data_IF_270532301413
#
_entry.id   IF_270532301413
#
_cell.length_a   1.000
_cell.length_b   1.000
_cell.length_c   1.000
_cell.angle_alpha   90.00
_cell.angle_beta   90.00
_cell.angle_gamma   90.00
#
_symmetry.space_group_name_H-M   'P 1'
#
loop_
_entity.id
_entity.type
_entity.pdbx_description
1 polymer ?
#
# COMPACT_ATOMS: atom_id res chain seq x y z
N UNK A 1 -3.54 -15.40 0.94
CA UNK A 1 -2.38 -15.89 1.93
C UNK A 1 -2.79 -16.87 2.78
N UNK A 2 -4.01 -17.54 3.29
CA UNK A 2 -4.39 -18.41 3.65
C UNK A 2 -4.17 -19.61 3.36
N UNK A 3 -4.12 -20.11 2.07
CA UNK A 3 -3.57 -21.71 1.92
C UNK A 3 -2.21 -22.03 1.71
N UNK A 4 -1.34 -20.83 1.55
CA UNK A 4 0.23 -21.42 1.27
C UNK A 4 0.83 -21.80 2.80
N UNK A 5 0.78 -21.01 3.57
CA UNK A 5 1.35 -20.96 4.93
C UNK A 5 0.71 -21.88 5.63
N UNK A 6 -0.34 -22.77 5.37
CA UNK A 6 -0.69 -23.80 6.12
C UNK A 6 -0.34 -24.86 5.52
N UNK A 7 0.26 -24.52 3.85
CA UNK A 7 0.34 -25.91 3.18
C UNK A 7 1.93 -26.35 3.76
N UNK A 8 2.84 -25.13 4.31
CA UNK A 8 4.17 -25.91 4.36
C UNK A 8 4.68 -25.25 5.18
N UNK A 9 4.39 -25.18 6.44
CA UNK A 9 4.90 -24.88 7.64
C UNK A 9 6.35 -24.02 8.06
N UNK A 10 5.86 -22.91 6.81
CA UNK A 10 6.81 -22.16 6.64
C UNK A 10 6.63 -20.90 6.90
N UNK A 11 8.09 -19.87 7.59
CA UNK A 11 7.72 -18.62 8.09
C UNK A 11 8.12 -17.78 6.61
N UNK A 12 7.15 -16.62 6.67
CA UNK A 12 7.08 -16.12 5.17
C UNK A 12 7.12 -14.83 5.60
N UNK A 13 8.36 -14.30 5.12
CA UNK A 13 9.01 -12.76 5.39
C UNK A 13 8.93 -12.18 3.56
N UNK A 14 7.63 -10.74 3.83
CA UNK A 14 7.94 -10.52 2.46
C UNK A 14 8.38 -9.08 2.74
N UNK A 15 9.08 -8.74 1.65
CA UNK A 15 9.32 -6.96 1.46
C UNK A 15 8.43 -6.40 0.37
N UNK A 16 7.85 -5.31 0.50
CA UNK A 16 7.11 -4.56 -0.46
C UNK A 16 7.01 -2.92 -0.27
N UNK A 17 6.72 -2.32 -1.34
CA UNK A 17 6.56 -0.92 -1.16
C UNK A 17 5.22 -0.43 -1.46
N UNK A 18 4.12 -1.68 -1.62
CA UNK A 18 2.53 -1.75 -1.97
C UNK A 18 2.14 -2.64 -0.42
N UNK A 19 2.08 -1.60 -0.33
CA UNK A 19 0.91 -1.73 1.35
C UNK A 19 -0.51 -2.43 1.11
N UNK A 20 -1.23 -1.81 0.41
CA UNK A 20 -2.22 -2.66 0.21
C UNK A 20 -2.33 -4.20 0.43
N UNK A 21 -0.97 -5.06 -0.43
CA UNK A 21 -0.79 -6.29 -0.61
C UNK A 21 -0.06 -6.57 0.60
N UNK A 22 0.54 -5.76 1.27
CA UNK A 22 0.69 -6.05 2.71
C UNK A 22 -0.19 -6.73 3.69
N UNK A 23 -1.08 -5.74 3.99
CA UNK A 23 -2.15 -5.38 4.81
C UNK A 23 -3.12 -6.76 4.37
N UNK A 24 -3.13 -7.16 2.89
CA UNK A 24 -3.98 -7.98 2.60
C UNK A 24 -3.14 -9.52 3.08
N UNK A 25 -2.15 -9.91 2.99
CA UNK A 25 -1.63 -10.71 2.99
C UNK A 25 -0.64 -11.11 4.98
N UNK A 26 -0.39 -10.11 5.67
CA UNK A 26 0.33 -10.58 6.54
C UNK A 26 -0.28 -10.34 7.91
N UNK A 27 0.23 -11.03 8.60
CA UNK A 27 -0.26 -11.13 10.34
C UNK A 27 0.59 -10.07 10.91
N UNK A 28 1.65 -9.74 10.65
CA UNK A 28 2.63 -8.74 11.22
C UNK A 28 3.28 -7.69 10.09
N UNK A 29 3.34 -6.57 10.40
CA UNK A 29 4.01 -5.80 9.34
C UNK A 29 4.85 -4.99 9.98
N UNK A 30 6.19 -4.41 9.84
CA UNK A 30 7.42 -3.56 10.02
C UNK A 30 7.51 -2.86 9.16
N UNK A 31 6.92 -1.26 9.27
CA UNK A 31 7.64 -0.34 8.84
C UNK A 31 8.98 0.42 9.15
N UNK A 32 9.92 0.67 8.01
CA UNK A 32 11.48 1.00 8.07
C UNK A 32 11.03 2.21 7.44
N UNK A 33 12.00 2.99 8.08
CA UNK A 33 12.76 4.49 7.22
C UNK A 33 14.24 4.52 7.69
N UNK A 34 15.22 4.66 6.84
CA UNK A 34 16.75 5.11 6.99
C UNK A 34 17.24 4.42 7.88
N UNK A 35 16.59 2.64 7.92
CA UNK A 35 17.57 1.58 8.71
C UNK A 35 16.74 2.05 10.24
N UNK A 36 15.53 2.08 10.29
CA UNK A 36 15.24 2.01 11.82
C UNK A 36 13.46 1.99 11.63
N UNK A 37 13.34 1.01 12.11
CA UNK A 37 11.99 0.22 12.53
C UNK A 37 10.76 1.76 13.22
N UNK A 38 9.97 2.00 12.16
CA UNK A 38 9.55 3.61 12.87
C UNK A 38 7.68 2.99 12.97
N UNK A 39 7.42 2.00 12.69
CA UNK A 39 6.23 1.34 13.51
C UNK A 39 6.03 0.05 13.37
N UNK A 40 5.39 -0.98 13.67
CA UNK A 40 5.32 -2.79 14.08
C UNK A 40 3.99 -3.01 14.81
N UNK A 41 3.42 -3.77 14.06
CA UNK A 41 2.13 -4.69 14.78
C UNK A 41 1.63 -5.17 13.52
N UNK A 42 0.57 -5.38 14.22
CA UNK A 42 -0.47 -6.33 13.17
C UNK A 42 -1.42 -4.98 11.93
N UNK A 43 -1.92 -5.55 11.08
CA UNK A 43 -2.42 -4.31 9.97
C UNK A 43 -3.07 -3.45 10.67
N UNK A 44 -3.98 -3.46 11.70
CA UNK A 44 -4.84 -2.69 12.19
C UNK A 44 -4.16 -1.60 13.09
N UNK A 45 -3.04 -2.30 13.65
CA UNK A 45 -2.27 -1.17 14.47
C UNK A 45 -1.40 -0.22 13.59
N UNK A 46 -0.43 -0.78 12.57
CA UNK A 46 0.07 0.26 11.50
C UNK A 46 -1.21 1.26 11.27
N UNK A 47 -2.47 0.72 10.71
CA UNK A 47 -3.58 1.57 10.20
C UNK A 47 -4.03 2.74 11.29
N UNK A 48 -3.91 2.28 12.53
CA UNK A 48 -4.28 3.20 13.75
C UNK A 48 -3.21 4.18 13.93
N UNK A 49 -1.84 4.30 13.38
CA UNK A 49 -0.34 4.52 13.89
C UNK A 49 -0.57 6.05 13.67
N UNK A 50 0.02 6.65 14.83
CA UNK A 50 0.15 8.11 14.93
C UNK A 50 1.54 8.72 14.87
N UNK A 51 2.56 7.72 14.38
CA UNK A 51 3.85 8.19 13.76
C UNK A 51 3.88 9.17 12.39
N UNK A 52 4.28 9.85 12.33
CA UNK A 52 4.10 11.37 11.27
C UNK A 52 4.56 10.67 9.99
N UNK A 53 6.01 10.14 9.84
CA UNK A 53 6.34 9.47 8.94
C UNK A 53 5.39 8.15 8.23
N UNK A 54 5.19 7.27 9.19
CA UNK A 54 4.46 6.36 8.77
C UNK A 54 2.73 6.82 8.57
N UNK A 55 2.22 7.46 8.48
CA UNK A 55 0.95 8.38 8.32
C UNK A 55 1.33 8.63 7.24
N UNK A 56 2.34 9.90 6.77
CA UNK A 56 2.70 9.92 5.44
C UNK A 56 2.63 9.18 4.44
N UNK A 57 3.65 7.90 4.29
CA UNK A 57 3.45 6.73 3.82
C UNK A 57 2.23 5.87 3.89
N UNK A 58 1.51 5.57 4.32
CA UNK A 58 -0.08 5.28 4.50
C UNK A 58 -0.70 5.72 3.48
N UNK A 59 -0.58 7.37 3.62
CA UNK A 59 -1.63 8.21 3.04
C UNK A 59 -1.23 8.40 1.30
N UNK A 60 0.13 8.16 0.89
CA UNK A 60 0.40 8.20 -0.27
C UNK A 60 -0.26 7.76 -1.36
N UNK A 61 -0.28 6.01 -0.88
CA UNK A 61 -1.40 5.52 -1.80
C UNK A 61 -2.69 5.94 -2.01
N UNK A 62 -3.27 6.64 -1.03
CA UNK A 62 -4.68 7.28 -1.57
C UNK A 62 -4.61 8.30 -2.50
N UNK A 63 -3.40 8.89 -2.71
CA UNK A 63 -3.10 9.57 -3.87
C UNK A 63 -2.75 9.21 -4.85
N UNK A 64 -2.02 7.92 -5.09
CA UNK A 64 -2.01 7.19 -6.19
C UNK A 64 -3.23 6.67 -7.65
N UNK A 65 -3.11 7.49 -8.31
CA UNK A 65 -3.83 7.54 -9.26
C UNK A 65 -4.53 5.87 -9.81
N UNK A 66 -4.71 5.09 -9.64
CA UNK A 66 -5.11 3.50 -10.25
C UNK A 66 -5.00 4.12 -11.70
N UNK A 67 -3.97 3.26 -12.54
CA UNK A 67 -3.84 3.36 -13.58
C UNK A 67 -4.60 3.40 -14.60
N UNK A 68 -5.35 3.19 -14.23
CA UNK A 68 -7.17 3.31 -15.31
C UNK A 68 -7.75 5.35 -15.09
N UNK A 69 -7.53 5.71 -14.06
CA UNK A 69 -8.23 7.04 -14.00
C UNK A 69 -7.22 8.09 -14.75
N UNK A 70 -5.80 7.58 -14.96
CA UNK A 70 -5.33 8.52 -15.60
C UNK A 70 -5.96 8.64 -17.11
N UNK A 71 -5.81 7.63 -17.55
CA UNK A 71 -6.48 7.31 -19.08
C UNK A 71 -7.63 7.89 -18.90
N UNK A 72 -8.71 7.40 -17.99
CA UNK A 72 -9.94 8.46 -18.50
C UNK A 72 -9.93 9.82 -17.92
N UNK A 73 -8.75 10.49 -17.19
CA UNK A 73 -8.67 11.47 -17.29
C UNK A 73 -7.75 12.46 -18.75
N UNK A 74 -7.19 11.66 -19.55
CA UNK A 74 -6.38 12.06 -20.39
C UNK A 74 -7.56 11.74 -21.37
N UNK A 75 -8.32 10.52 -21.53
CA UNK A 75 -9.60 10.70 -22.83
C UNK A 75 -10.46 11.80 -22.52
N UNK A 76 -10.92 12.76 -21.05
CA UNK A 76 -11.81 13.54 -21.25
C UNK A 76 -11.27 14.78 -21.30
N UNK A 77 -10.00 14.93 -20.87
CA UNK A 77 -9.33 16.27 -21.43
C UNK A 77 -9.47 16.31 -23.21
N UNK A 78 -8.81 15.41 -24.02
CA UNK A 78 -8.63 15.05 -25.22
C UNK A 78 -9.92 15.68 -25.93
N UNK A 79 -11.30 14.82 -25.23
CA UNK A 79 -12.47 14.47 -25.83
C UNK A 79 -13.32 16.28 -25.48
N UNK A 80 -12.26 17.37 -24.79
CA UNK A 80 -12.72 18.68 -24.79
C UNK A 80 -12.02 19.44 -25.38
N UNK A 81 -10.89 19.34 -25.82
CA UNK A 81 -10.19 20.12 -26.57
C UNK A 81 -11.05 19.98 -28.35
N UNK A 82 -11.35 18.61 -28.67
CA UNK A 82 -12.03 18.36 -29.79
C UNK A 82 -13.49 19.39 -29.83
N UNK A 83 -14.24 19.63 -28.84
CA UNK A 83 -15.21 20.86 -28.95
C UNK A 83 -14.85 22.02 -29.12
N UNK A 84 -14.04 22.66 -29.81
CA UNK A 84 -13.55 23.92 -29.62
C UNK A 84 -13.34 23.90 -31.01
#
# INVERSE_FOLDING_TARGET
>A
MTRLNHAFHATLVVVTHELESAFAIAHRIFLMDRGSIIAAGTPSDLRATKHPVAQRFLRRQAEEPSAGQEMDAVLAAAAKDLAR
#
